data_IF_700806421794
#
_entry.id   IF_700806421794
#
_cell.length_a   1.000
_cell.length_b   1.000
_cell.length_c   1.000
_cell.angle_alpha   90.00
_cell.angle_beta   90.00
_cell.angle_gamma   90.00
#
_symmetry.space_group_name_H-M   'P 1'
#
loop_
_entity.id
_entity.type
_entity.pdbx_description
1 polymer ?
#
# COMPACT_ATOMS: atom_id res chain seq x y z
N UNK A 1 -25.69 -9.27 -8.62
CA UNK A 1 -26.80 -8.09 -8.91
C UNK A 1 -26.54 -6.98 -8.06
N UNK A 2 -25.52 -6.44 -7.04
CA UNK A 2 -25.33 -6.01 -5.85
C UNK A 2 -25.96 -5.07 -5.41
N UNK A 3 -26.35 -5.01 -4.01
CA UNK A 3 -27.04 -3.91 -2.83
C UNK A 3 -27.01 -2.66 -3.05
N UNK A 4 -25.64 -2.11 -3.53
CA UNK A 4 -25.26 -1.26 -3.26
C UNK A 4 -25.72 -0.14 -4.97
N UNK A 5 -26.18 -0.66 -5.94
CA UNK A 5 -26.42 -0.04 -7.29
C UNK A 5 -28.13 0.31 -6.67
N UNK A 6 -28.77 -0.18 -5.77
CA UNK A 6 -30.18 -0.25 -5.98
C UNK A 6 -30.22 1.21 -4.74
N UNK A 7 -29.50 1.08 -4.15
CA UNK A 7 -29.30 2.86 -3.10
C UNK A 7 -29.18 3.78 -3.89
N UNK A 8 -28.36 3.94 -4.67
CA UNK A 8 -28.06 4.95 -5.63
C UNK A 8 -28.84 5.60 -6.59
N UNK A 9 -29.39 4.48 -7.20
CA UNK A 9 -29.88 4.51 -8.65
C UNK A 9 -31.78 4.51 -8.48
N UNK A 10 -32.20 4.15 -6.77
CA UNK A 10 -33.56 4.53 -7.04
C UNK A 10 -34.23 5.74 -6.35
N UNK A 11 -33.21 6.84 -6.67
CA UNK A 11 -33.67 8.11 -6.68
C UNK A 11 -34.24 9.01 -7.84
N UNK A 12 -34.72 8.04 -8.62
CA UNK A 12 -35.51 8.54 -10.12
C UNK A 12 -36.54 7.93 -10.55
N UNK A 13 -37.06 9.06 -10.33
CA UNK A 13 -39.22 9.29 -10.70
C UNK A 13 -39.41 8.69 -9.26
N UNK A 14 -40.74 9.93 -8.89
CA UNK A 14 -41.83 9.96 -8.74
C UNK A 14 -42.30 11.27 -8.68
N UNK A 15 -42.61 11.88 -10.25
CA UNK A 15 -43.61 13.02 -10.48
C UNK A 15 -44.64 12.93 -10.01
N UNK A 16 -45.23 13.38 -8.17
CA UNK A 16 -46.29 13.85 -7.68
C UNK A 16 -46.35 15.02 -7.20
N UNK A 17 -47.03 15.99 -7.79
CA UNK A 17 -47.93 16.97 -7.53
C UNK A 17 -48.51 17.04 -6.68
N UNK A 18 -48.74 17.67 -5.02
CA UNK A 18 -49.66 17.83 -4.42
C UNK A 18 -49.68 19.37 -4.14
N UNK A 19 -50.74 19.61 -4.20
CA UNK A 19 -50.68 21.48 -3.79
C UNK A 19 -51.41 21.84 -2.88
N UNK A 20 -50.73 22.26 -2.09
CA UNK A 20 -51.46 23.10 -0.87
C UNK A 20 -50.66 23.88 0.27
N UNK A 21 -51.72 25.44 -0.13
CA UNK A 21 -51.09 26.21 0.68
C UNK A 21 -50.56 26.39 1.91
N UNK A 22 -49.35 27.37 2.01
CA UNK A 22 -48.97 27.76 3.55
C UNK A 22 -48.14 29.09 3.06
N UNK A 23 -48.53 30.01 3.41
CA UNK A 23 -47.37 31.12 3.03
C UNK A 23 -45.81 31.44 3.93
N UNK A 24 -45.21 30.96 3.45
CA UNK A 24 -43.73 31.35 3.74
C UNK A 24 -43.19 32.13 3.03
N UNK A 25 -43.09 33.29 4.23
CA UNK A 25 -41.82 34.84 3.98
C UNK A 25 -40.46 34.19 3.64
N UNK A 26 -40.25 32.98 3.77
CA UNK A 26 -38.18 32.82 3.16
C UNK A 26 -38.72 32.31 2.37
N UNK A 27 -37.86 32.90 1.36
CA UNK A 27 -36.82 32.69 0.15
C UNK A 27 -36.63 31.08 0.03
N UNK A 28 -37.67 29.90 -0.83
CA UNK A 28 -37.03 29.01 -0.76
C UNK A 28 -35.35 28.97 -1.98
N UNK A 29 -34.77 28.48 -0.82
CA UNK A 29 -33.21 28.55 -1.12
C UNK A 29 -33.67 27.25 -2.50
N UNK A 30 -33.70 27.36 -3.52
CA UNK A 30 -33.29 26.05 -4.67
C UNK A 30 -32.38 25.89 -4.04
N UNK A 31 -32.10 24.47 -3.89
CA UNK A 31 -31.23 23.43 -3.49
C UNK A 31 -30.64 22.68 -4.68
N UNK A 32 -29.76 23.73 -5.70
CA UNK A 32 -29.92 23.03 -6.81
C UNK A 32 -28.78 22.15 -6.91
N UNK A 33 -28.97 20.71 -6.99
CA UNK A 33 -28.36 19.82 -6.66
C UNK A 33 -27.06 19.99 -8.03
N UNK A 34 -26.13 19.91 -7.54
CA UNK A 34 -24.55 19.53 -8.36
C UNK A 34 -24.35 17.91 -8.32
N UNK A 35 -24.35 17.51 -9.26
CA UNK A 35 -23.57 15.80 -9.67
C UNK A 35 -21.52 16.41 -9.10
N UNK A 36 -21.77 15.45 -8.03
CA UNK A 36 -20.38 15.23 -8.05
C UNK A 36 -19.83 15.00 -9.27
N UNK A 37 -18.20 16.06 -9.22
CA UNK A 37 -17.02 15.64 -10.28
C UNK A 37 -16.67 14.45 -10.15
N UNK A 38 -15.76 13.72 -10.85
CA UNK A 38 -14.61 12.67 -11.15
C UNK A 38 -13.67 12.68 -10.07
N UNK A 39 -13.24 13.66 -9.87
CA UNK A 39 -12.57 13.35 -8.62
C UNK A 39 -13.38 12.99 -7.01
N UNK A 40 -14.18 14.06 -7.03
CA UNK A 40 -15.24 13.66 -5.95
C UNK A 40 -15.23 12.25 -5.70
N UNK A 41 -16.00 11.71 -6.82
CA UNK A 41 -15.90 10.29 -6.56
C UNK A 41 -14.73 9.54 -6.69
N UNK A 42 -13.80 9.83 -6.78
CA UNK A 42 -12.58 9.15 -6.17
C UNK A 42 -12.52 9.49 -4.88
N UNK A 43 -12.37 10.38 -4.99
CA UNK A 43 -12.30 10.75 -2.99
C UNK A 43 -13.23 9.68 -2.07
N UNK A 44 -14.22 9.50 -2.75
CA UNK A 44 -15.71 8.08 -2.19
C UNK A 44 -14.47 6.92 -2.12
N UNK A 45 -13.60 6.77 -2.25
CA UNK A 45 -12.91 4.89 -2.30
C UNK A 45 -11.90 5.74 -1.57
N UNK A 46 -11.52 6.65 -0.84
CA UNK A 46 -10.76 6.45 0.26
C UNK A 46 -9.24 6.39 0.00
N UNK A 47 -8.35 6.23 -1.60
CA UNK A 47 -7.08 6.31 -1.85
C UNK A 47 -5.93 7.28 -1.30
N UNK A 48 -5.42 6.83 -0.80
CA UNK A 48 -4.24 7.32 0.04
C UNK A 48 -3.24 8.28 -1.00
N UNK A 49 -3.56 9.14 -2.01
CA UNK A 49 -3.12 10.10 -2.91
C UNK A 49 -1.97 10.50 -2.52
N UNK A 50 -1.65 10.43 -1.38
CA UNK A 50 -0.49 11.17 -0.72
C UNK A 50 0.90 10.71 -0.33
N UNK A 51 0.73 8.81 -0.25
CA UNK A 51 1.65 7.56 0.23
C UNK A 51 2.45 7.63 -1.00
N UNK A 52 3.75 8.46 -0.77
CA UNK A 52 4.64 8.10 -1.96
C UNK A 52 4.56 6.25 -2.87
N UNK A 53 4.61 6.23 -4.01
CA UNK A 53 4.49 4.60 -5.00
C UNK A 53 5.44 5.43 -5.84
N UNK A 54 6.32 4.25 -6.60
CA UNK A 54 6.54 4.38 -7.87
C UNK A 54 5.49 3.89 -8.51
N UNK A 55 6.01 4.28 -9.67
CA UNK A 55 5.19 4.48 -11.21
C UNK A 55 5.24 2.88 -11.54
N UNK A 56 6.14 2.12 -11.17
CA UNK A 56 5.92 0.67 -11.63
C UNK A 56 5.04 -0.12 -10.66
N UNK A 57 5.57 0.36 -9.34
CA UNK A 57 4.48 -0.13 -8.37
C UNK A 57 2.73 0.03 -8.25
N UNK A 58 2.61 1.14 -8.50
CA UNK A 58 1.60 1.98 -8.79
C UNK A 58 1.17 0.27 -10.24
N UNK A 59 1.50 0.84 -11.32
CA UNK A 59 0.88 0.06 -12.01
C UNK A 59 0.64 -1.64 -12.32
N UNK A 60 1.77 -2.33 -11.47
CA UNK A 60 1.88 -3.26 -10.99
C UNK A 60 0.50 -3.44 -9.96
N UNK A 61 0.32 -2.58 -8.76
CA UNK A 61 -1.07 -2.83 -8.33
C UNK A 61 -2.35 -3.10 -8.96
N UNK A 62 -2.38 -1.92 -9.89
CA UNK A 62 -3.42 -2.02 -10.60
C UNK A 62 -3.27 -3.46 -11.62
N UNK A 63 -2.43 -3.84 -12.26
CA UNK A 63 -2.45 -5.12 -12.71
C UNK A 63 -2.59 -6.20 -12.25
N UNK A 64 -2.88 -6.09 -11.20
CA UNK A 64 -2.84 -7.61 -10.01
C UNK A 64 -4.23 -7.89 -9.75
N UNK A 65 -5.05 -6.56 -9.97
CA UNK A 65 -6.50 -7.11 -10.15
C UNK A 65 -6.93 -7.79 -11.40
N UNK A 66 -6.31 -7.72 -12.25
CA UNK A 66 -7.10 -8.45 -13.32
C UNK A 66 -6.60 -9.80 -13.78
N UNK A 67 -4.94 -9.92 -13.01
CA UNK A 67 -4.48 -10.94 -13.17
C UNK A 67 -3.27 -11.48 -11.97
N UNK A 68 -3.94 -12.69 -11.67
CA UNK A 68 -3.65 -12.84 -9.99
C UNK A 68 -2.14 -13.32 -10.28
N UNK A 69 -0.78 -13.06 -9.74
CA UNK A 69 0.46 -12.90 -9.90
C UNK A 69 1.03 -13.06 -10.75
N UNK A 70 0.56 -11.83 -11.59
CA UNK A 70 1.90 -10.90 -12.59
C UNK A 70 3.09 -11.82 -12.04
N UNK A 71 3.85 -12.67 -12.22
CA UNK A 71 4.86 -12.96 -12.33
C UNK A 71 5.92 -12.00 -12.97
N UNK A 72 6.67 -10.41 -11.85
CA UNK A 72 7.50 -10.27 -11.83
C UNK A 72 8.95 -11.00 -11.86
N UNK A 73 9.67 -11.25 -13.18
CA UNK A 73 10.90 -12.18 -13.00
C UNK A 73 11.71 -11.21 -12.15
N UNK A 74 12.86 -11.86 -11.84
CA UNK A 74 13.81 -11.25 -11.02
C UNK A 74 14.67 -10.89 -12.04
N UNK A 75 14.07 -9.15 -12.60
CA UNK A 75 15.17 -8.28 -13.42
C UNK A 75 14.88 -7.06 -13.55
N UNK A 76 15.44 -6.75 -14.84
CA UNK A 76 15.81 -4.89 -14.47
C UNK A 76 14.82 -4.31 -15.22
N UNK A 77 13.77 -5.19 -15.81
CA UNK A 77 12.12 -5.11 -16.38
C UNK A 77 11.29 -5.23 -15.77
N UNK A 78 11.05 -4.89 -14.00
CA UNK A 78 10.11 -5.67 -12.95
C UNK A 78 8.43 -4.96 -13.30
N UNK A 79 8.57 -3.92 -13.63
CA UNK A 79 7.31 -2.98 -14.80
C UNK A 79 6.73 -3.86 -15.69
N UNK A 80 7.38 -4.33 -16.93
CA UNK A 80 7.28 -4.11 -18.26
C UNK A 80 5.67 -4.93 -18.73
N UNK A 81 5.72 -5.83 -17.11
CA UNK A 81 4.60 -6.99 -17.57
C UNK A 81 3.10 -6.38 -17.57
N UNK A 82 3.38 -5.30 -16.33
CA UNK A 82 2.22 -4.42 -15.79
C UNK A 82 1.92 -3.62 -16.56
N UNK A 83 3.20 -2.79 -17.10
CA UNK A 83 3.12 -1.47 -18.35
C UNK A 83 2.37 -2.08 -19.41
N UNK A 84 3.06 -2.77 -19.99
CA UNK A 84 2.32 -3.91 -21.04
C UNK A 84 0.83 -4.13 -20.92
N UNK A 85 0.20 -4.37 -19.64
CA UNK A 85 -1.29 -5.19 -19.74
C UNK A 85 -2.38 -3.81 -19.60
N UNK A 86 -1.30 -2.43 -18.55
CA UNK A 86 -2.82 -1.84 -18.27
C UNK A 86 -2.69 -0.73 -19.44
N UNK A 87 -1.87 -1.04 -21.05
CA UNK A 87 -1.55 -0.23 -21.64
C UNK A 87 -2.39 -1.47 -22.84
N UNK A 88 -2.66 -2.22 -22.98
CA UNK A 88 -3.64 -3.06 -23.92
C UNK A 88 -4.67 -2.68 -22.90
N UNK A 89 -5.28 -2.38 -21.74
CA UNK A 89 -6.52 -2.23 -21.85
C UNK A 89 -6.71 -0.56 -21.77
N UNK A 90 -5.80 0.33 -22.48
CA UNK A 90 -5.85 1.96 -23.00
C UNK A 90 -6.22 2.68 -21.58
N UNK A 91 -5.40 2.25 -20.85
CA UNK A 91 -6.03 3.07 -19.17
C UNK A 91 -4.54 4.08 -19.13
N UNK A 92 -3.13 3.68 -19.92
CA UNK A 92 -2.07 4.62 -20.22
C UNK A 92 -1.84 4.31 -21.79
N UNK A 93 -0.96 4.89 -22.14
CA UNK A 93 -0.04 4.87 -23.43
C UNK A 93 1.47 4.58 -22.94
N UNK A 94 1.80 3.64 -23.34
CA UNK A 94 3.15 2.57 -22.50
C UNK A 94 4.28 3.29 -23.04
N UNK A 95 4.32 4.05 -23.79
CA UNK A 95 5.54 4.64 -24.23
C UNK A 95 5.65 5.81 -23.68
N UNK A 96 4.94 6.40 -22.86
CA UNK A 96 5.23 7.20 -21.95
C UNK A 96 5.73 6.29 -20.79
N UNK A 97 5.62 5.70 -20.51
CA UNK A 97 6.03 4.95 -19.46
C UNK A 97 7.59 3.78 -19.53
N UNK A 98 8.23 4.27 -19.95
CA UNK A 98 9.79 3.63 -20.07
C UNK A 98 10.25 3.11 -18.63
N UNK A 99 11.55 1.82 -19.34
CA UNK A 99 11.84 1.50 -17.77
C UNK A 99 12.25 3.23 -16.76
N UNK A 100 12.88 3.82 -17.31
CA UNK A 100 13.89 4.82 -16.94
C UNK A 100 12.54 5.65 -15.91
N UNK A 101 11.54 5.45 -15.95
CA UNK A 101 10.01 6.41 -15.50
C UNK A 101 9.74 4.99 -14.56
N UNK A 102 9.85 3.93 -13.81
CA UNK A 102 9.25 3.29 -13.44
C UNK A 102 9.58 3.64 -11.39
N UNK A 103 10.84 3.66 -11.60
CA UNK A 103 11.36 3.85 -10.11
C UNK A 103 10.81 5.13 -9.35
N UNK A 104 10.65 6.27 -10.51
CA UNK A 104 10.06 7.98 -9.65
C UNK A 104 9.04 7.44 -8.98
N UNK A 105 8.63 8.53 -8.70
CA UNK A 105 7.26 8.54 -7.83
C UNK A 105 6.67 9.08 -8.82
N UNK A 106 5.57 8.19 -8.58
CA UNK A 106 3.90 9.15 -9.43
C UNK A 106 3.40 10.30 -8.65
N UNK A 107 2.74 11.04 -9.46
CA UNK A 107 2.27 12.31 -9.26
C UNK A 107 1.21 12.12 -8.65
N UNK A 108 0.50 12.74 -7.44
CA UNK A 108 -0.87 13.03 -7.57
C UNK A 108 -1.84 13.39 -8.89
N UNK A 109 -1.52 13.98 -9.47
CA UNK A 109 -2.46 14.36 -10.95
C UNK A 109 -2.33 12.92 -11.67
N UNK A 110 -0.67 12.68 -11.97
CA UNK A 110 -1.20 10.80 -12.60
C UNK A 110 -1.58 10.33 -12.32
N UNK A 111 -1.91 9.90 -10.71
CA UNK A 111 -2.52 8.85 -10.27
C UNK A 111 -3.78 9.31 -10.50
N UNK A 112 -4.27 10.74 -10.11
CA UNK A 112 -5.65 10.92 -10.66
C UNK A 112 -6.22 10.74 -11.64
N UNK A 113 -5.52 11.05 -12.73
CA UNK A 113 -5.60 11.16 -14.42
C UNK A 113 -5.82 9.38 -14.84
N UNK A 114 -5.26 8.86 -14.13
CA UNK A 114 -4.43 7.33 -14.70
C UNK A 114 -6.12 6.84 -13.91
N UNK A 115 -6.65 6.97 -12.58
CA UNK A 115 -7.96 6.28 -11.72
C UNK A 115 -8.97 6.97 -12.14
N UNK A 116 -9.20 7.83 -12.85
CA UNK A 116 -10.84 8.47 -13.52
C UNK A 116 -10.33 7.67 -14.79
N UNK A 117 -9.40 7.29 -15.72
CA UNK A 117 -9.47 6.15 -16.24
C UNK A 117 -9.36 5.26 -16.30
N UNK A 118 -9.40 4.39 -15.11
CA UNK A 118 -9.83 3.29 -14.32
C UNK A 118 -11.35 2.98 -14.35
N UNK A 119 -11.73 4.05 -13.42
CA UNK A 119 -13.33 4.45 -13.24
C UNK A 119 -14.34 4.45 -14.60
N UNK A 120 -14.03 4.81 -15.50
CA UNK A 120 -14.82 4.60 -16.79
C UNK A 120 -14.34 3.83 -17.61
N UNK A 121 -13.11 2.78 -17.31
CA UNK A 121 -13.38 1.14 -17.82
C UNK A 121 -14.33 0.21 -17.88
N UNK A 122 -14.40 -0.46 -18.65
CA UNK A 122 -15.90 -1.70 -18.33
C UNK A 122 -15.06 -2.92 -18.09
N UNK A 123 -13.91 -3.51 -17.91
CA UNK A 123 -13.39 -4.28 -17.32
C UNK A 123 -12.54 -4.53 -16.02
N UNK A 124 -12.40 -3.00 -15.83
CA UNK A 124 -11.43 -3.23 -14.72
C UNK A 124 -12.25 -2.13 -13.47
N UNK A 125 -12.48 -2.65 -12.58
CA UNK A 125 -13.54 -2.07 -11.68
C UNK A 125 -12.71 -0.92 -10.34
N UNK A 126 -12.86 -0.05 -10.64
CA UNK A 126 -12.30 1.27 -9.30
C UNK A 126 -12.23 0.55 -8.22
N UNK A 127 -13.22 -0.08 -7.35
CA UNK A 127 -13.36 -0.74 -6.40
C UNK A 127 -12.25 -1.78 -5.94
N UNK A 128 -11.85 -2.66 -6.88
CA UNK A 128 -10.96 -3.57 -6.63
C UNK A 128 -9.56 -2.81 -6.69
N UNK A 129 -9.78 -2.04 -7.76
CA UNK A 129 -8.09 -1.49 -7.99
C UNK A 129 -7.98 -0.69 -6.27
N UNK A 130 -8.96 0.21 -5.83
CA UNK A 130 -9.03 0.91 -4.78
C UNK A 130 -8.57 0.11 -3.79
N UNK A 131 -9.16 -1.18 -3.53
CA UNK A 131 -8.55 -2.19 -2.37
C UNK A 131 -7.31 -2.46 -2.44
N UNK A 132 -6.78 -2.79 -3.83
CA UNK A 132 -5.44 -3.21 -4.17
C UNK A 132 -4.25 -2.57 -3.41
N UNK A 133 -5.10 -1.25 -3.85
CA UNK A 133 -4.20 0.25 -3.12
C UNK A 133 -3.95 0.35 -2.16
N UNK A 134 -5.43 0.32 -1.51
CA UNK A 134 -5.67 0.56 -0.06
C UNK A 134 -4.87 -0.59 0.84
N UNK A 135 -4.09 -1.80 -0.09
CA UNK A 135 -3.48 -2.49 1.22
C UNK A 135 -1.98 -2.34 1.17
N UNK A 136 -1.42 -1.40 -0.03
CA UNK A 136 -0.22 -1.29 0.05
C UNK A 136 0.14 0.16 0.01
N UNK A 137 -0.73 1.50 0.44
CA UNK A 137 -0.73 2.46 0.14
C UNK A 137 -0.44 2.74 2.28
N UNK A 138 -0.12 1.99 2.71
CA UNK A 138 -0.26 2.26 4.33
C UNK A 138 0.40 3.18 4.63
N UNK A 139 -0.56 3.83 5.85
CA UNK A 139 -0.07 5.42 6.54
C UNK A 139 0.75 4.90 7.93
N UNK A 140 0.47 3.24 8.48
CA UNK A 140 1.28 2.88 9.14
C UNK A 140 0.76 1.87 10.04
N UNK A 141 1.50 1.17 11.00
CA UNK A 141 1.24 0.02 11.84
C UNK A 141 1.01 0.17 13.36
N UNK A 142 0.19 -0.99 13.24
CA UNK A 142 -0.39 -0.38 14.84
C UNK A 142 -0.46 -2.14 15.30
N UNK A 143 0.17 -2.26 17.02
CA UNK A 143 0.17 -3.29 17.50
C UNK A 143 -0.78 -3.27 18.58
N UNK A 144 -1.74 -3.94 18.48
CA UNK A 144 -2.65 -3.97 20.31
C UNK A 144 -2.83 -2.64 20.11
N UNK A 145 -3.60 -1.67 19.06
CA UNK A 145 -4.03 -0.51 19.22
C UNK A 145 -3.09 0.35 19.54
N UNK A 146 -2.01 0.05 19.50
CA UNK A 146 -0.80 1.02 19.90
C UNK A 146 0.05 1.20 18.46
N UNK A 147 0.38 2.59 18.10
CA UNK A 147 1.19 2.90 17.26
C UNK A 147 3.14 2.15 17.07
N UNK A 148 3.48 1.71 16.20
CA UNK A 148 4.74 1.09 16.35
C UNK A 148 5.43 2.52 15.67
N UNK A 149 6.72 2.83 16.23
CA UNK A 149 7.51 3.82 16.13
C UNK A 149 8.37 3.57 15.23
N UNK A 150 8.24 3.12 13.68
CA UNK A 150 8.68 3.13 12.59
C UNK A 150 10.45 3.86 12.73
N UNK A 151 10.38 4.77 12.98
CA UNK A 151 11.83 6.17 12.79
C UNK A 151 11.50 6.10 11.44
N UNK A 152 12.11 6.42 11.16
CA UNK A 152 12.55 6.97 9.74
C UNK A 152 12.04 5.68 8.65
N UNK A 153 11.55 4.41 9.00
CA UNK A 153 11.83 3.24 8.05
C UNK A 153 10.07 3.87 7.83
N UNK A 154 9.68 3.07 6.74
CA UNK A 154 8.59 2.95 6.05
C UNK A 154 7.48 1.76 5.26
N UNK A 155 6.85 1.19 5.50
CA UNK A 155 5.90 0.19 4.86
C UNK A 155 6.26 0.13 3.47
N UNK A 156 6.87 -0.24 2.54
CA UNK A 156 6.65 -0.28 0.98
C UNK A 156 6.44 -1.17 -0.07
N UNK A 157 5.68 -0.86 -1.49
CA UNK A 157 5.41 -1.81 -2.04
C UNK A 157 6.85 -2.60 -2.75
N UNK A 158 6.63 -3.44 -2.80
CA UNK A 158 7.48 -4.64 -3.90
C UNK A 158 6.78 -5.73 -4.80
N UNK A 159 7.16 -5.12 -5.78
CA UNK A 159 6.27 -6.48 -6.77
C UNK A 159 4.64 -6.06 -6.33
N UNK A 160 4.19 -5.40 -6.22
CA UNK A 160 2.57 -5.17 -5.41
C UNK A 160 2.40 -6.26 -4.75
N UNK A 161 3.55 -6.59 -3.78
CA UNK A 161 3.23 -6.61 -2.06
C UNK A 161 3.14 -5.55 -1.15
N UNK A 162 3.33 -4.93 0.03
CA UNK A 162 2.90 -4.83 1.09
C UNK A 162 4.57 -5.09 1.72
N UNK A 163 5.69 -4.70 1.78
CA UNK A 163 7.05 -5.27 2.49
C UNK A 163 6.92 -4.15 3.66
N UNK A 164 7.24 -4.87 4.96
CA UNK A 164 7.37 -3.80 6.84
C UNK A 164 8.62 -4.33 6.85
N UNK A 165 9.34 -2.94 7.74
CA UNK A 165 10.36 -3.24 8.40
C UNK A 165 10.22 -4.69 9.33
N UNK A 166 11.28 -5.50 9.32
CA UNK A 166 11.41 -6.55 10.20
C UNK A 166 11.73 -6.14 11.86
N UNK A 167 12.76 -4.92 11.86
CA UNK A 167 13.49 -4.39 13.34
C UNK A 167 12.58 -3.89 14.01
N UNK A 168 11.57 -2.85 13.75
CA UNK A 168 10.60 -1.99 14.67
C UNK A 168 9.42 -3.43 15.07
N UNK A 169 9.20 -3.89 14.00
CA UNK A 169 7.40 -4.99 14.48
C UNK A 169 7.98 -6.31 15.38
N UNK A 170 9.59 -6.64 15.54
CA UNK A 170 10.52 -7.55 15.97
C UNK A 170 10.68 -6.79 17.55
N UNK A 171 10.76 -5.25 17.34
CA UNK A 171 11.28 -4.81 18.66
C UNK A 171 9.77 -4.67 19.73
N UNK A 172 8.59 -4.36 18.92
CA UNK A 172 7.38 -4.16 19.69
C UNK A 172 7.03 -5.96 20.15
N UNK A 173 7.38 -6.78 19.62
CA UNK A 173 6.45 -8.16 19.74
C UNK A 173 7.98 -8.96 20.81
N UNK A 174 8.73 -7.96 21.28
CA UNK A 174 9.92 -8.59 21.87
C UNK A 174 11.02 -9.35 21.39
N UNK A 175 11.47 -9.71 20.00
CA UNK A 175 12.12 -10.95 19.57
C UNK A 175 13.78 -9.68 19.62
N UNK A 176 14.45 -10.82 19.82
CA UNK A 176 15.72 -10.24 19.50
C UNK A 176 16.41 -11.00 18.20
N UNK A 177 16.97 -10.04 16.95
CA UNK A 177 17.60 -10.30 16.32
C UNK A 177 18.95 -10.33 15.88
N UNK A 178 19.20 -11.33 15.45
CA UNK A 178 20.89 -11.85 14.77
C UNK A 178 21.03 -11.68 13.60
N UNK A 179 21.96 -11.19 13.10
CA UNK A 179 22.21 -11.30 11.64
C UNK A 179 23.64 -11.95 11.20
N UNK A 180 23.58 -12.65 10.27
CA UNK A 180 24.65 -13.52 10.06
C UNK A 180 25.02 -12.76 8.39
N UNK A 181 26.30 -11.75 8.16
CA UNK A 181 26.26 -11.61 7.03
C UNK A 181 27.03 -12.13 5.76
N UNK A 182 27.70 -13.35 5.87
CA UNK A 182 28.08 -14.53 5.29
C UNK A 182 26.87 -15.06 4.74
N UNK A 183 25.88 -15.48 5.32
CA UNK A 183 24.72 -15.97 4.50
C UNK A 183 23.53 -15.14 3.94
N UNK A 184 23.53 -13.86 4.45
CA UNK A 184 22.22 -12.81 4.47
C UNK A 184 21.12 -13.64 5.53
N UNK A 185 21.19 -13.88 6.43
CA UNK A 185 19.82 -14.83 7.18
C UNK A 185 19.91 -13.85 8.90
N UNK A 186 18.83 -13.05 8.95
CA UNK A 186 18.18 -12.66 9.94
C UNK A 186 17.44 -13.71 10.61
N UNK A 187 18.23 -14.26 11.91
CA UNK A 187 17.59 -14.95 13.31
C UNK A 187 17.14 -14.51 14.04
N UNK A 188 15.62 -14.35 14.21
CA UNK A 188 14.75 -13.94 15.06
C UNK A 188 14.32 -14.62 16.33
N UNK A 189 14.76 -14.36 17.25
CA UNK A 189 14.00 -15.18 18.60
C UNK A 189 14.12 -14.70 19.73
N UNK A 190 12.24 -15.40 20.30
CA UNK A 190 12.23 -15.06 21.55
C UNK A 190 11.44 -16.20 22.45
N UNK A 191 11.94 -16.19 23.87
CA UNK A 191 11.34 -17.64 24.15
C UNK A 191 12.07 -19.01 23.74
N UNK A 192 10.81 -19.72 23.21
CA UNK A 192 11.31 -20.93 22.77
C UNK A 192 10.95 -20.91 20.82
N UNK A 193 10.36 -20.06 20.91
CA UNK A 193 10.42 -19.51 19.08
C UNK A 193 11.35 -19.05 18.71
N UNK A 194 11.87 -19.48 16.91
CA UNK A 194 13.04 -18.79 16.35
C UNK A 194 12.02 -19.15 15.49
N UNK A 195 12.79 -17.73 13.68
CA UNK A 195 12.80 -18.01 12.99
C UNK A 195 13.88 -17.17 11.97
N UNK A 196 13.96 -17.78 10.86
CA UNK A 196 14.81 -17.63 10.03
C UNK A 196 14.92 -16.83 8.66
N UNK A 197 15.04 -16.10 8.08
CA UNK A 197 14.98 -14.88 7.39
C UNK A 197 15.93 -14.80 6.19
N UNK A 198 16.22 -15.79 5.29
CA UNK A 198 17.30 -15.69 4.20
C UNK A 198 16.77 -14.51 3.22
N UNK A 199 18.02 -13.78 3.15
CA UNK A 199 17.31 -12.64 1.72
C UNK A 199 17.31 -13.66 0.09
N UNK A 200 16.50 -13.53 -0.56
CA UNK A 200 16.44 -14.03 -1.36
C UNK A 200 15.38 -15.77 -1.60
N UNK A 201 15.08 -16.06 -0.57
CA UNK A 201 14.30 -17.22 -0.45
C UNK A 201 12.81 -17.15 0.18
N UNK A 202 11.61 -17.02 -0.05
CA UNK A 202 10.80 -16.64 0.06
C UNK A 202 9.35 -18.08 0.84
N UNK A 203 10.18 -18.46 0.86
CA UNK A 203 9.82 -19.30 2.37
C UNK A 203 9.94 -19.19 3.38
N UNK A 204 9.31 -19.20 4.45
CA UNK A 204 8.89 -18.79 6.14
C UNK A 204 8.27 -19.63 6.98
N UNK A 205 9.26 -19.75 8.08
CA UNK A 205 8.81 -20.96 9.17
C UNK A 205 8.95 -19.96 10.92
N UNK A 206 8.15 -20.04 11.17
CA UNK A 206 8.97 -20.51 12.95
C UNK A 206 8.64 -21.69 13.57
N UNK A 207 9.25 -22.07 14.43
CA UNK A 207 9.43 -23.15 15.38
C UNK A 207 9.47 -23.09 16.90
N UNK A 208 9.56 -24.08 17.66
CA UNK A 208 9.54 -23.95 19.13
C UNK A 208 10.84 -25.27 19.40
N UNK A 209 11.80 -24.55 19.36
CA UNK A 209 12.72 -25.17 19.45
C UNK A 209 12.91 -26.12 20.81
N UNK A 210 12.00 -26.26 21.47
CA UNK A 210 11.61 -27.10 22.89
C UNK A 210 11.07 -28.17 22.56
N UNK A 211 9.49 -28.07 21.21
CA UNK A 211 8.45 -28.91 21.20
C UNK A 211 8.41 -29.70 20.20
N UNK A 212 9.77 -29.44 18.71
CA UNK A 212 9.29 -30.02 17.56
C UNK A 212 8.19 -29.59 16.85
N UNK A 213 7.35 -28.49 17.47
CA UNK A 213 6.28 -28.09 16.70
C UNK A 213 6.71 -26.68 15.55
N UNK A 214 7.11 -27.56 14.61
CA UNK A 214 6.93 -27.04 13.66
C UNK A 214 5.80 -26.00 12.73
N UNK A 215 5.88 -24.26 12.41
CA UNK A 215 4.78 -24.15 11.75
C UNK A 215 5.49 -24.03 10.09
N UNK A 216 4.96 -25.03 9.33
CA UNK A 216 5.16 -25.58 8.21
C UNK A 216 5.38 -24.28 7.59
N UNK A 217 6.72 -24.95 6.32
CA UNK A 217 7.54 -23.45 5.80
C UNK A 217 6.06 -23.41 4.83
N UNK A 218 5.97 -21.83 4.64
CA UNK A 218 4.48 -21.53 4.21
C UNK A 218 5.92 -20.49 2.91
N UNK A 219 5.69 -20.51 1.46
CA UNK A 219 6.08 -19.67 1.00
C UNK A 219 4.87 -18.59 0.28
N UNK A 220 5.33 -17.38 1.01
CA UNK A 220 4.82 -15.94 0.58
C UNK A 220 4.67 -15.46 -0.56
N UNK A 221 5.81 -15.79 -1.93
CA UNK A 221 5.77 -15.39 -3.18
C UNK A 221 6.90 -14.74 -3.34
N UNK A 222 7.01 -13.79 -1.85
CA UNK A 222 8.15 -12.98 -2.53
C UNK A 222 9.05 -13.21 -1.16
N UNK A 223 10.41 -12.69 -1.39
CA UNK A 223 11.77 -13.02 -0.42
C UNK A 223 11.84 -11.81 0.59
N UNK A 224 12.56 -12.04 1.70
CA UNK A 224 13.10 -11.00 2.59
C UNK A 224 13.99 -10.29 1.26
N UNK A 225 13.57 -8.84 1.22
CA UNK A 225 14.57 -7.62 0.77
C UNK A 225 15.65 -6.93 1.68
N UNK A 226 16.66 -6.81 1.35
CA UNK A 226 17.26 -5.27 1.87
C UNK A 226 17.25 -4.35 0.92
N UNK A 227 16.55 -3.08 2.06
CA UNK A 227 16.51 -1.94 1.51
C UNK A 227 17.14 -0.84 2.25
N UNK A 228 18.40 -0.46 1.85
CA UNK A 228 18.94 0.82 2.36
C UNK A 228 19.56 0.21 3.81
N UNK A 229 20.13 -0.81 3.98
CA UNK A 229 20.22 -1.81 4.78
C UNK A 229 19.42 -2.29 6.05
N UNK A 230 18.32 -1.96 5.26
CA UNK A 230 17.13 -2.52 6.60
C UNK A 230 16.11 -3.47 5.75
N UNK A 231 15.82 -4.81 6.51
CA UNK A 231 15.46 -5.65 6.17
C UNK A 231 13.97 -6.10 6.10
N UNK A 232 13.29 -6.33 5.14
CA UNK A 232 11.70 -5.98 4.87
C UNK A 232 11.03 -7.76 4.62
N UNK A 233 9.92 -8.08 5.17
CA UNK A 233 9.36 -8.72 4.80
C UNK A 233 7.81 -8.76 4.47
N UNK A 234 7.15 -9.67 3.74
CA UNK A 234 5.49 -9.31 3.21
C UNK A 234 5.47 -9.22 4.65
N UNK A 235 4.29 -8.55 4.72
CA UNK A 235 3.33 -8.11 5.80
C UNK A 235 3.06 -9.29 6.12
N UNK A 236 2.37 -10.50 5.86
CA UNK A 236 1.98 -12.02 5.49
C UNK A 236 2.58 -12.56 6.54
N UNK A 237 4.33 -12.26 6.91
CA UNK A 237 5.20 -12.96 7.53
C UNK A 237 4.88 -13.17 9.25
N UNK A 238 3.94 -12.06 9.58
CA UNK A 238 3.85 -11.31 10.58
C UNK A 238 2.36 -12.76 10.71
N UNK A 239 1.40 -11.93 10.19
CA UNK A 239 0.42 -13.16 10.15
C UNK A 239 0.48 -14.73 10.86
N UNK A 240 1.66 -14.97 10.50
CA UNK A 240 2.12 -16.60 10.90
C UNK A 240 2.38 -16.99 12.15
N UNK A 241 1.93 -15.70 12.86
CA UNK A 241 2.03 -15.62 14.35
C UNK A 241 0.90 -14.84 15.15
N UNK A 242 0.78 -14.00 14.45
CA UNK A 242 -0.15 -12.55 15.16
C UNK A 242 -1.19 -13.16 14.10
N UNK A 243 -2.56 -12.23 14.43
CA UNK A 243 -3.73 -11.88 13.57
C UNK A 243 -3.85 -10.31 13.21
N UNK A 244 -4.44 -10.27 11.81
CA UNK A 244 -4.15 -8.75 11.32
C UNK A 244 -5.01 -8.44 10.23
N UNK A 245 -5.13 -7.10 10.23
CA UNK A 245 -5.81 -6.26 8.66
C UNK A 245 -5.35 -5.39 8.60
N UNK A 246 -5.92 -5.32 7.28
CA UNK A 246 -5.98 -3.25 6.67
C UNK A 246 -6.82 -2.71 6.45
N UNK A 247 -7.26 -1.59 7.58
CA UNK A 247 -8.39 -0.96 7.40
C UNK A 247 -7.87 0.57 7.00
N UNK A 248 -8.61 1.28 6.39
CA UNK A 248 -8.31 2.78 6.11
C UNK A 248 -6.60 2.84 6.21
N UNK A 249 -6.04 2.25 5.04
CA UNK A 249 -4.70 2.14 4.93
C UNK A 249 -4.23 1.88 5.84
N UNK A 250 -4.09 1.52 7.36
CA UNK A 250 -3.49 1.22 8.58
C UNK A 250 -3.46 -0.56 8.73
N UNK A 251 -1.88 -0.89 9.00
CA UNK A 251 -1.78 -2.45 9.18
C UNK A 251 -2.44 -2.42 10.38
N UNK A 252 -3.05 -3.37 10.93
CA UNK A 252 -3.37 -3.72 12.38
C UNK A 252 -2.98 -5.33 12.51
N UNK A 253 -1.75 -5.12 13.55
CA UNK A 253 -1.61 -6.16 14.66
C UNK A 253 -2.17 -7.10 15.77
N UNK A 254 -2.63 -7.84 16.31
CA UNK A 254 -3.41 -8.25 17.43
C UNK A 254 -2.61 -9.86 17.85
N UNK A 255 -2.25 -10.23 18.88
CA UNK A 255 -2.04 -11.51 19.46
C UNK A 255 -3.28 -12.73 19.25
N UNK A 256 -2.77 -13.48 18.70
CA UNK A 256 -4.28 -14.68 18.16
C UNK A 256 -4.66 -15.14 18.81
N UNK A 257 -6.28 -15.17 18.93
CA UNK A 257 -7.44 -15.66 19.75
C UNK A 257 -7.74 -14.58 21.03
N UNK A 258 -7.14 -13.43 20.81
CA UNK A 258 -8.17 -12.21 21.30
C UNK A 258 -9.69 -11.83 20.83
N UNK A 259 -10.99 -12.20 21.33
CA UNK A 259 -12.08 -11.65 21.00
C UNK A 259 -11.73 -10.22 21.20
N UNK A 260 -12.09 -9.62 19.97
CA UNK A 260 -12.50 -7.71 20.09
C UNK A 260 -13.48 -6.77 19.70
N UNK A 261 -14.63 -7.32 20.32
CA UNK A 261 -15.77 -7.11 19.74
C UNK A 261 -16.65 -5.86 20.82
N UNK A 262 -15.65 -6.02 21.85
CA UNK A 262 -15.54 -5.04 22.66
C UNK A 262 -14.77 -3.47 22.39
N UNK A 263 -14.09 -3.48 21.76
CA UNK A 263 -12.69 -2.68 21.29
C UNK A 263 -13.07 -1.49 20.02
N UNK A 264 -13.79 -1.79 19.37
CA UNK A 264 -14.46 -1.20 17.79
C UNK A 264 -14.47 0.21 17.88
N UNK A 265 -14.87 0.53 19.13
CA UNK A 265 -15.12 2.39 19.24
C UNK A 265 -13.38 2.59 19.51
N UNK A 266 -13.38 2.23 20.84
CA UNK A 266 -11.65 3.07 20.51
C UNK A 266 -11.06 2.88 20.06
N UNK A 267 -10.74 1.78 18.91
CA UNK A 267 -9.49 1.32 18.31
C UNK A 267 -10.06 2.72 16.92
N UNK A 268 -11.31 2.41 16.95
CA UNK A 268 -11.46 3.70 15.50
C UNK A 268 -11.24 5.15 15.86
N UNK A 269 -11.46 5.65 17.38
CA UNK A 269 -11.62 7.00 17.64
C UNK A 269 -9.30 6.95 17.88
N UNK A 270 -8.62 5.63 18.45
CA UNK A 270 -7.52 5.68 18.02
C UNK A 270 -6.59 6.04 16.64
N UNK A 271 -7.42 5.31 16.05
CA UNK A 271 -6.84 5.53 14.30
C UNK A 271 -6.88 6.24 13.54
N UNK A 272 -7.84 7.03 13.96
CA UNK A 272 -8.21 8.62 13.48
C UNK A 272 -7.42 9.25 13.96
N UNK A 273 -7.09 9.62 15.15
CA UNK A 273 -6.00 10.52 15.98
C UNK A 273 -4.64 9.95 15.40
N UNK A 274 -4.68 8.93 15.35
CA UNK A 274 -3.11 8.36 14.83
C UNK A 274 -2.32 8.35 13.18
N UNK A 275 -3.81 8.25 12.55
CA UNK A 275 -4.13 8.50 10.93
C UNK A 275 -3.37 10.70 11.03
N UNK A 276 -4.41 11.55 11.90
CA UNK A 276 -4.13 12.48 12.12
C UNK A 276 -1.93 12.75 11.75
N UNK A 277 -1.87 12.06 13.30
CA UNK A 277 -0.91 12.18 13.75
C UNK A 277 0.71 12.04 12.31
N UNK A 278 0.53 11.03 11.86
CA UNK A 278 1.13 10.62 10.64
C UNK A 278 1.03 10.88 9.29
N UNK A 279 -0.22 11.40 9.09
CA UNK A 279 -0.14 12.05 7.83
C UNK A 279 0.96 13.82 8.28
N UNK A 280 1.12 13.96 9.16
CA UNK A 280 1.99 14.85 9.31
C UNK A 280 3.43 14.65 9.04
N UNK A 281 3.89 13.61 9.52
CA UNK A 281 5.47 13.58 9.35
C UNK A 281 5.35 12.66 7.49
N UNK A 282 4.61 12.45 6.80
CA UNK A 282 4.40 11.86 5.75
C UNK A 282 5.18 12.88 4.81
N UNK A 283 6.30 12.99 4.05
CA UNK A 283 7.06 13.72 2.83
C UNK A 283 5.64 13.55 1.68
N UNK A 284 5.72 15.14 1.43
CA UNK A 284 4.67 15.79 0.49
C UNK A 284 5.27 14.86 -0.92
N UNK A 285 4.77 14.40 -1.84
CA UNK A 285 5.03 14.77 -3.30
C UNK A 285 5.96 14.72 -3.51
N UNK A 286 6.15 16.61 -3.06
CA UNK A 286 7.29 17.25 -3.31
C UNK A 286 8.61 17.38 -2.80
N UNK A 287 8.73 16.83 -1.71
CA UNK A 287 9.81 16.26 -0.99
C UNK A 287 9.97 15.18 -1.63
N UNK A 288 9.52 13.66 -1.74
CA UNK A 288 9.72 12.59 -2.49
C UNK A 288 10.36 13.02 -3.65
N UNK A 289 9.65 14.05 -4.75
CA UNK A 289 10.18 14.54 -5.39
C UNK A 289 11.49 15.06 -5.42
N UNK A 290 11.85 15.84 -4.48
CA UNK A 290 13.62 16.77 -4.64
C UNK A 290 14.21 15.27 -3.91
N UNK A 291 13.99 14.58 -3.31
CA UNK A 291 14.80 13.36 -2.36
C UNK A 291 14.96 12.71 -3.93
N UNK A 292 14.45 11.89 -4.97
CA UNK A 292 14.12 11.58 -6.16
C UNK A 292 15.10 12.18 -7.37
N UNK A 293 15.14 13.55 -7.03
CA UNK A 293 15.98 14.19 -8.14
C UNK A 293 16.92 14.36 -7.62
N UNK A 294 17.45 14.80 -6.46
CA UNK A 294 19.08 14.79 -5.39
C UNK A 294 19.57 13.05 -5.80
N UNK A 295 18.40 12.22 -5.79
CA UNK A 295 19.41 10.81 -6.20
C UNK A 295 19.88 10.38 -7.50
N UNK A 296 18.87 10.94 -8.27
CA UNK A 296 19.11 11.13 -9.34
C UNK A 296 20.16 11.65 -9.89
N UNK A 297 20.50 12.74 -9.73
CA UNK A 297 21.83 13.86 -9.91
C UNK A 297 22.78 13.43 -9.16
N UNK A 298 22.93 12.64 -7.71
CA UNK A 298 23.65 12.44 -7.18
C UNK A 298 24.13 10.79 -8.00
N UNK A 299 23.53 10.02 -9.04
CA UNK A 299 23.51 8.78 -9.37
C UNK A 299 24.36 8.87 -11.00
N UNK A 300 23.60 10.15 -11.62
CA UNK A 300 24.34 10.68 -12.30
C UNK A 300 25.74 11.36 -12.24
N UNK A 301 26.38 12.00 -11.26
CA UNK A 301 27.66 12.42 -10.71
C UNK A 301 28.51 11.20 -10.54
N UNK A 302 27.80 10.29 -10.01
CA UNK A 302 28.92 9.00 -9.21
C UNK A 302 28.59 7.94 -10.94
N UNK A 303 28.32 8.21 -11.90
CA UNK A 303 28.49 7.66 -13.16
C UNK A 303 29.56 8.07 -13.60
N UNK A 304 29.65 9.41 -13.65
CA UNK A 304 30.29 10.51 -14.58
C UNK A 304 31.85 10.36 -14.16
N UNK A 305 32.15 10.34 -12.37
CA UNK A 305 33.20 10.47 -12.10
C UNK A 305 33.80 8.89 -12.25
N UNK A 306 33.14 8.10 -12.27
CA UNK A 306 33.55 6.23 -12.84
C UNK A 306 34.19 6.13 -14.42
N UNK A 307 33.23 7.23 -14.99
CA UNK A 307 33.63 7.24 -16.11
C UNK A 307 35.48 7.98 -16.95
N UNK A 308 35.69 8.49 -15.86
CA UNK A 308 36.87 9.34 -15.63
C UNK A 308 38.25 8.79 -14.63
N UNK A 309 38.56 7.66 -15.00
CA UNK A 309 39.43 7.12 -14.08
C UNK A 309 40.84 7.58 -14.27
N UNK A 310 41.27 8.73 -15.26
CA UNK A 310 42.57 9.32 -15.65
C UNK A 310 42.01 10.57 -16.44
N UNK A 311 41.95 12.01 -15.37
CA UNK A 311 41.97 13.10 -15.96
C UNK A 311 42.67 14.14 -15.06
N UNK A 312 43.70 14.12 -15.58
CA UNK A 312 44.79 15.20 -14.98
C UNK A 312 45.49 15.08 -13.52
#
# INVERSE_FOLDING_TARGET
>A
MNKFKLALMTLLISSTVVPTYGLSLFGKEEVVYVPPTEVELLEGYGINMNTPISVGEFFIAIANTVEEYFHVPMDTHYATPAVQKIGQLEIIIPQQYTEKTWSRIITEKEKTDILINVMNHNILSIEEVADALNNILIKGIMYDGKKIDLKSLMPISYQGRLMVPVRPIAHVLQFDIKWDEEKSIATLTKDNLESKLQVGYDSYCFYETDNVYIINPTSLKIPPKLVKNDLYVPYEYFLLILDGEIENNVLKYWDKGIDRTLYSIADQVTTEEINKEYNKDFPTVRDAEKAAEAAAKAAAEAAESKKNPFGN
#
